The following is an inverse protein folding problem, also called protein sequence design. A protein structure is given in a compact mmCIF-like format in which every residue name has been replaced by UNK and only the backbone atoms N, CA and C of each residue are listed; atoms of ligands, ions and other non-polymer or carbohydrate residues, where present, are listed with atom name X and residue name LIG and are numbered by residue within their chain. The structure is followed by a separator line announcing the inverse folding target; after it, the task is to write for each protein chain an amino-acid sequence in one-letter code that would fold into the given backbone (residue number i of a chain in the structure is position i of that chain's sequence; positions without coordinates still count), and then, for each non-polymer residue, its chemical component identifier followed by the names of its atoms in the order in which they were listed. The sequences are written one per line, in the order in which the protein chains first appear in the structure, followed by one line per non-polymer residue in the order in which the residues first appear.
data_IF_109173993707
#
_entry.id   IF_109173993707
#
_cell.length_a   1.000
_cell.length_b   1.000
_cell.length_c   1.000
_cell.angle_alpha   90.00
_cell.angle_beta   90.00
_cell.angle_gamma   90.00
#
_symmetry.space_group_name_H-M   'P 1'
#
loop_
_entity.id
_entity.type
_entity.pdbx_description
1 polymer ?
#
# COMPACT_ATOMS: atom_id res chain seq x y z
N UNK A 1 16.48 6.61 1.56
CA UNK A 1 15.76 6.36 0.68
C UNK A 1 16.41 5.41 -0.18
N UNK A 2 16.19 4.62 -0.40
CA UNK A 2 16.29 3.62 -0.99
C UNK A 2 15.02 3.52 -2.43
N UNK A 3 16.14 2.64 -3.79
CA UNK A 3 15.25 2.73 -4.90
C UNK A 3 14.15 1.46 -4.76
N UNK A 4 14.47 0.59 -4.09
CA UNK A 4 13.81 -0.34 -3.79
C UNK A 4 12.87 -0.23 -2.85
N UNK A 5 12.97 0.54 -1.92
CA UNK A 5 11.83 1.02 -1.50
C UNK A 5 10.68 1.66 -2.15
N UNK A 6 10.72 2.95 -2.81
CA UNK A 6 10.34 3.90 -3.73
C UNK A 6 9.62 2.34 -4.56
N UNK A 7 10.07 1.66 -5.43
CA UNK A 7 9.69 1.10 -6.25
C UNK A 7 8.55 -0.38 -5.65
N UNK A 8 8.87 -0.73 -4.32
CA UNK A 8 7.72 -1.26 -3.62
C UNK A 8 6.41 -0.38 -3.17
N UNK A 9 6.84 0.92 -2.58
CA UNK A 9 5.82 1.52 -2.38
C UNK A 9 4.60 2.29 -3.58
N UNK A 10 5.29 2.03 -5.07
CA UNK A 10 4.41 2.16 -5.99
C UNK A 10 4.08 0.92 -6.95
N UNK A 11 4.34 0.32 -6.52
CA UNK A 11 3.71 -1.34 -6.84
C UNK A 11 2.68 -1.42 -5.94
N UNK A 12 2.67 -1.15 -4.42
CA UNK A 12 1.64 -1.59 -3.50
C UNK A 12 1.07 -0.57 -3.70
N UNK A 13 0.91 0.65 -3.97
CA UNK A 13 0.11 1.78 -4.11
C UNK A 13 -1.05 1.07 -5.50
N UNK A 14 -0.51 1.15 -6.35
CA UNK A 14 -1.08 0.54 -7.96
C UNK A 14 -1.84 -1.12 -7.82
N UNK A 15 -1.44 -1.47 -6.64
CA UNK A 15 -1.88 -3.03 -6.46
C UNK A 15 -3.26 -2.48 -5.39
N UNK A 16 -3.02 -1.73 -4.67
CA UNK A 16 -4.10 -1.14 -3.41
C UNK A 16 -5.40 -0.28 -4.46
N UNK A 17 -4.89 0.38 -4.97
CA UNK A 17 -5.77 1.60 -5.97
C UNK A 17 -6.77 0.54 -7.07
N UNK A 18 -5.95 -0.98 -7.81
CA UNK A 18 -6.55 -1.55 -8.38
C UNK A 18 -7.58 -2.60 -7.67
N UNK A 19 -7.97 -2.39 -6.48
CA UNK A 19 -8.58 -3.49 -5.46
C UNK A 19 -9.30 -3.36 -4.38
N UNK A 20 -8.97 -2.07 -4.17
CA UNK A 20 -9.51 -1.25 -3.04
C UNK A 20 -11.09 -0.86 -3.66
N UNK A 21 -11.88 -1.00 -4.15
CA UNK A 21 -13.28 -0.65 -4.31
C UNK A 21 -13.69 -1.93 -4.69
N UNK A 22 -13.60 -3.30 -4.73
CA UNK A 22 -14.25 -4.69 -4.67
C UNK A 22 -14.09 -4.97 -3.62
N UNK A 23 -15.82 -5.40 -4.09
CA UNK A 23 -16.77 -6.03 -2.68
C UNK A 23 -16.57 -7.68 -2.17
N UNK A 24 -15.51 -8.08 -3.35
CA UNK A 24 -15.32 -9.75 -2.79
C UNK A 24 -13.98 -9.83 -1.88
N UNK A 25 -14.21 -11.25 -1.03
CA UNK A 25 -12.56 -11.23 -0.30
C UNK A 25 -11.69 -11.04 -1.09
N UNK A 26 -11.30 -11.61 -2.10
CA UNK A 26 -10.14 -11.78 -3.11
C UNK A 26 -9.87 -10.48 -3.13
N UNK A 27 -10.48 -9.70 -3.52
CA UNK A 27 -10.54 -7.75 -3.88
C UNK A 27 -9.75 -7.01 -2.86
N UNK A 28 -10.57 -7.41 -1.62
CA UNK A 28 -10.34 -7.03 -0.24
C UNK A 28 -8.83 -7.42 -0.01
N UNK A 29 -8.53 -8.89 0.15
CA UNK A 29 -6.96 -9.51 -0.20
C UNK A 29 -5.59 -8.50 -0.45
N UNK A 30 -6.55 -8.42 -2.60
CA UNK A 30 -5.13 -7.82 -3.09
C UNK A 30 -5.00 -6.24 -2.65
N UNK A 31 -6.26 -5.58 -1.94
CA UNK A 31 -6.01 -4.27 -1.91
C UNK A 31 -4.72 -4.42 -0.41
N UNK A 32 -5.01 -5.12 0.48
CA UNK A 32 -4.27 -5.73 1.78
C UNK A 32 -2.90 -6.22 1.14
N UNK A 33 -2.98 -6.91 0.18
CA UNK A 33 -1.20 -7.15 0.09
C UNK A 33 -0.66 -5.90 -0.70
N UNK A 34 -1.49 -4.55 -1.36
CA UNK A 34 -0.76 -3.70 -1.93
C UNK A 34 -0.65 -2.46 -1.00
N UNK A 35 -1.32 -2.78 0.22
CA UNK A 35 -1.37 -1.92 1.44
C UNK A 35 0.31 -2.64 2.04
N UNK A 36 0.11 -3.81 2.50
CA UNK A 36 1.39 -4.00 2.80
C UNK A 36 2.59 -4.32 2.03
N UNK A 37 2.66 -4.31 0.89
CA UNK A 37 4.06 -3.86 -0.06
C UNK A 37 4.21 -2.28 0.18
N UNK A 38 2.89 -1.75 0.14
CA UNK A 38 3.75 -0.02 0.46
C UNK A 38 4.70 -0.48 1.77
N UNK A 39 3.61 -0.75 2.88
CA UNK A 39 4.53 -0.46 4.05
C UNK A 39 5.91 -0.99 4.38
N UNK A 40 6.01 -2.31 3.20
CA UNK A 40 7.71 -3.22 3.48
C UNK A 40 8.38 -1.57 3.15
N UNK A 41 7.86 -1.22 1.69
CA UNK A 41 8.55 0.22 1.04
C UNK A 41 9.23 1.56 1.76
N UNK A 42 8.09 1.46 2.31
CA UNK A 42 8.11 2.91 3.67
C UNK A 42 9.36 2.56 4.68
N UNK A 43 8.96 0.92 5.26
CA UNK A 43 9.91 0.83 6.45
C UNK A 43 11.32 0.82 6.00
N UNK A 44 11.56 0.48 4.81
CA UNK A 44 12.50 0.27 4.03
C UNK A 44 13.45 1.75 3.64
N UNK A 45 12.30 2.67 3.57
CA UNK A 45 12.64 3.91 3.67
C UNK A 45 13.06 4.50 4.96
N UNK A 46 12.83 3.85 5.86
CA UNK A 46 12.74 4.72 7.49
C UNK A 46 11.51 5.04 7.65
N UNK A 47 10.19 5.31 6.79
CA UNK A 47 9.55 5.92 7.09
C UNK A 47 8.14 5.04 7.88
N UNK A 48 7.15 5.54 8.72
CA UNK A 48 6.37 4.84 9.80
C UNK A 48 4.99 3.90 8.43
N UNK A 49 5.12 3.16 8.58
CA UNK A 49 3.84 2.29 7.74
C UNK A 49 2.62 2.94 8.32
N UNK A 50 1.70 2.42 6.84
CA UNK A 50 0.37 3.10 6.84
C UNK A 50 -0.26 2.33 7.78
N UNK A 51 -1.24 2.73 9.03
CA UNK A 51 -1.82 1.65 9.62
C UNK A 51 -3.60 1.84 9.11
N UNK A 52 -4.16 2.61 8.14
CA UNK A 52 -5.57 2.95 7.62
C UNK A 52 -5.61 1.89 6.80
N UNK A 53 -6.63 1.81 7.16
CA UNK A 53 -7.13 0.36 6.05
C UNK A 53 -7.04 0.76 4.63
N UNK A 54 -6.91 -0.07 3.30
CA UNK A 54 -6.59 -0.23 2.23
C UNK A 54 -7.88 1.22 1.19
N UNK A 55 -7.60 1.65 0.65
CA UNK A 55 -8.54 2.90 0.32
C UNK A 55 -8.88 3.79 1.59
N UNK A 56 -8.61 3.54 2.05
CA UNK A 56 -8.92 4.95 2.84
C UNK A 56 -7.87 5.83 2.74
N UNK A 57 -7.95 6.90 2.28
CA UNK A 57 -6.82 7.81 1.97
C UNK A 57 -5.87 8.39 2.67
N UNK A 58 -4.82 8.25 2.79
CA UNK A 58 -3.47 8.63 3.95
C UNK A 58 -3.43 9.97 4.05
N UNK A 59 -3.76 10.71 5.14
CA UNK A 59 -3.89 12.24 5.32
C UNK A 59 -2.68 12.91 5.13
N UNK A 60 -1.47 12.18 4.63
CA UNK A 60 -0.34 12.61 4.16
C UNK A 60 -0.03 13.48 3.28
N UNK A 61 -0.76 14.73 3.63
CA UNK A 61 -0.18 16.11 3.47
C UNK A 61 1.19 16.81 3.63
#
# INVERSE_FOLDING_TARGET
MSIEGKAKEAAGFVKEEAFEHGKSPEAKEKAQEGRDLRNEGRVEDGKEPKLTEPGTGHPEK
#
